data_IF_392195474581
#
_entry.id   IF_392195474581
#
_cell.length_a   1.000
_cell.length_b   1.000
_cell.length_c   1.000
_cell.angle_alpha   90.00
_cell.angle_beta   90.00
_cell.angle_gamma   90.00
#
_symmetry.space_group_name_H-M   'P 1'
#
loop_
_entity.id
_entity.type
_entity.pdbx_description
1 polymer ?
#
# COMPACT_ATOMS: atom_id res chain seq x y z
N UNK A 1 -13.09 10.68 -10.23
CA UNK A 1 -13.12 10.92 -11.77
C UNK A 1 -14.54 11.97 -12.03
N UNK A 2 -14.10 12.93 -11.97
CA UNK A 2 -15.38 14.21 -12.57
C UNK A 2 -15.91 13.78 -14.05
N UNK A 3 -17.12 13.70 -14.36
CA UNK A 3 -17.78 13.59 -15.60
C UNK A 3 -18.59 14.98 -16.11
N UNK A 4 -18.62 15.00 -17.09
CA UNK A 4 -19.15 15.49 -17.80
C UNK A 4 -20.34 15.33 -18.94
N UNK A 5 -21.76 15.86 -18.44
CA UNK A 5 -22.69 15.39 -19.68
C UNK A 5 -22.02 15.37 -21.50
N UNK A 6 -22.35 14.19 -22.16
CA UNK A 6 -22.01 14.80 -23.72
C UNK A 6 -23.25 13.38 -24.33
N UNK A 7 -24.11 14.01 -24.31
CA UNK A 7 -25.67 13.73 -25.30
C UNK A 7 -25.98 12.66 -24.60
N UNK A 8 -26.31 11.39 -24.78
CA UNK A 8 -27.07 10.62 -23.92
C UNK A 8 -25.61 9.65 -22.59
N UNK A 9 -24.45 9.91 -23.16
CA UNK A 9 -23.13 9.37 -22.34
C UNK A 9 -22.80 10.83 -21.32
N UNK A 10 -21.54 10.00 -20.68
CA UNK A 10 -20.90 11.14 -19.80
C UNK A 10 -19.48 10.73 -20.23
N UNK A 11 -18.69 11.82 -20.10
CA UNK A 11 -17.31 11.67 -20.76
C UNK A 11 -16.58 12.36 -19.84
N UNK A 12 -15.09 11.94 -19.44
CA UNK A 12 -14.08 12.50 -18.51
C UNK A 12 -12.41 12.22 -18.86
N UNK A 13 -11.94 12.57 -18.38
CA UNK A 13 -10.26 12.22 -18.49
C UNK A 13 -9.95 10.69 -17.68
N UNK A 14 -9.84 10.01 -18.58
CA UNK A 14 -9.08 8.53 -18.14
C UNK A 14 -8.29 8.27 -17.25
N UNK A 15 -8.38 7.39 -16.25
CA UNK A 15 -7.31 7.53 -14.99
C UNK A 15 -6.56 5.88 -15.69
N UNK A 16 -6.54 5.57 -16.27
CA UNK A 16 -5.94 4.21 -16.78
C UNK A 16 -4.32 4.82 -18.02
N UNK A 17 -4.18 5.57 -18.21
CA UNK A 17 -3.48 6.25 -19.34
C UNK A 17 -3.23 7.78 -18.64
N UNK A 18 -1.96 8.29 -19.10
CA UNK A 18 -2.00 9.80 -19.42
C UNK A 18 -2.58 10.82 -19.95
N UNK A 19 -3.87 10.96 -19.69
CA UNK A 19 -5.33 11.41 -20.10
C UNK A 19 -5.10 13.26 -19.91
N UNK A 20 -4.64 13.99 -21.08
CA UNK A 20 -4.77 15.77 -20.79
C UNK A 20 -6.55 16.19 -21.38
N UNK A 21 -7.27 15.46 -21.97
CA UNK A 21 -8.00 15.53 -22.43
C UNK A 21 -9.13 14.42 -22.57
N UNK A 22 -10.51 14.94 -21.98
CA UNK A 22 -11.61 13.70 -21.82
C UNK A 22 -12.10 12.79 -22.94
N UNK A 23 -11.11 11.34 -22.50
CA UNK A 23 -11.29 10.14 -23.91
C UNK A 23 -12.05 8.89 -23.26
N UNK A 24 -12.32 9.13 -21.66
CA UNK A 24 -12.75 8.48 -21.48
C UNK A 24 -14.70 8.63 -21.45
N UNK A 25 -15.46 7.90 -22.35
CA UNK A 25 -16.95 7.89 -22.40
C UNK A 25 -17.32 6.74 -21.42
N UNK A 26 -18.51 7.20 -20.67
CA UNK A 26 -19.12 6.55 -20.08
C UNK A 26 -20.82 6.28 -19.83
N UNK A 27 -21.08 5.03 -20.40
CA UNK A 27 -22.89 4.69 -21.00
C UNK A 27 -23.18 4.50 -19.83
N UNK A 28 -24.50 5.45 -19.45
CA UNK A 28 -25.38 5.07 -18.24
C UNK A 28 -26.64 4.26 -18.40
N UNK A 29 -26.61 3.73 -19.79
CA UNK A 29 -27.65 2.99 -20.33
C UNK A 29 -27.18 1.70 -20.21
N UNK A 30 -25.60 1.66 -20.79
CA UNK A 30 -25.31 0.02 -21.08
C UNK A 30 -23.96 -0.39 -19.58
N UNK A 31 -24.15 0.51 -18.59
CA UNK A 31 -23.00 0.35 -17.65
C UNK A 31 -21.98 0.00 -17.78
N UNK A 32 -21.25 0.87 -18.89
CA UNK A 32 -20.21 0.15 -19.40
C UNK A 32 -18.92 1.60 -19.62
N UNK A 33 -17.69 1.56 -19.17
CA UNK A 33 -16.82 2.79 -20.01
C UNK A 33 -16.25 2.33 -20.86
N UNK A 34 -15.75 3.26 -21.36
CA UNK A 34 -15.00 2.96 -22.56
C UNK A 34 -13.90 3.99 -22.89
N UNK A 35 -12.37 4.20 -23.04
CA UNK A 35 -11.54 5.03 -23.57
C UNK A 35 -10.72 4.35 -24.59
N UNK A 36 -11.21 6.02 -25.64
CA UNK A 36 -10.67 5.85 -27.01
C UNK A 36 -9.62 5.90 -27.35
N UNK A 37 -8.53 6.63 -26.45
CA UNK A 37 -7.18 6.78 -26.70
C UNK A 37 -5.99 5.10 -25.91
N UNK A 38 -6.51 4.21 -24.69
CA UNK A 38 -5.89 3.21 -24.55
C UNK A 38 -6.62 2.37 -24.75
N UNK A 39 -8.06 2.23 -25.13
CA UNK A 39 -8.69 0.98 -25.42
C UNK A 39 -9.02 0.21 -24.19
N UNK A 40 -8.92 0.87 -23.08
CA UNK A 40 -9.44 0.19 -21.99
C UNK A 40 -11.07 0.04 -21.96
N UNK A 41 -11.78 -0.64 -21.50
CA UNK A 41 -13.03 -0.50 -21.28
C UNK A 41 -13.69 -1.90 -20.30
N UNK A 42 -14.58 -1.58 -19.83
CA UNK A 42 -15.66 -2.43 -18.92
C UNK A 42 -16.40 -2.16 -18.27
N UNK A 43 -17.55 -2.71 -17.05
CA UNK A 43 -17.76 -2.78 -16.97
C UNK A 43 -17.78 -1.63 -15.09
N UNK A 44 -19.24 -1.43 -14.58
CA UNK A 44 -18.68 -1.02 -13.39
C UNK A 44 -17.88 -1.81 -12.25
N UNK A 45 -17.74 -3.17 -12.33
CA UNK A 45 -16.68 -3.86 -11.40
C UNK A 45 -15.49 -3.68 -12.14
N UNK A 46 -15.14 -4.04 -13.44
CA UNK A 46 -13.57 -3.79 -13.67
C UNK A 46 -12.80 -2.39 -13.84
N UNK A 47 -13.97 -1.56 -13.65
CA UNK A 47 -13.66 0.10 -13.54
C UNK A 47 -12.92 -0.09 -11.76
N UNK A 48 -14.30 -0.10 -10.84
CA UNK A 48 -13.73 -0.36 -9.57
C UNK A 48 -12.23 -1.38 -9.28
N UNK A 49 -12.56 -2.69 -9.68
CA UNK A 49 -11.32 -3.47 -9.45
C UNK A 49 -9.35 -2.66 -9.72
N UNK A 50 -9.53 -2.33 -10.99
CA UNK A 50 -8.79 -1.41 -11.60
C UNK A 50 -8.29 -0.33 -11.10
N UNK A 51 -8.94 0.45 -11.18
CA UNK A 51 -8.99 1.46 -10.18
C UNK A 51 -8.47 1.55 -9.08
N UNK A 52 -8.97 1.00 -8.50
CA UNK A 52 -8.57 0.81 -6.96
C UNK A 52 -7.46 -0.47 -6.77
N UNK A 53 -7.16 -1.10 -7.75
CA UNK A 53 -6.48 -2.51 -7.53
C UNK A 53 -6.97 -3.00 -6.70
N UNK A 54 -8.09 -3.79 -6.80
CA UNK A 54 -8.91 -4.54 -5.28
C UNK A 54 -9.30 -6.09 -6.21
N UNK A 55 -9.29 -6.83 -6.04
CA UNK A 55 -9.74 -8.20 -6.19
C UNK A 55 -11.47 -7.93 -6.56
N UNK A 56 -12.12 -8.72 -7.78
CA UNK A 56 -13.66 -8.78 -8.00
C UNK A 56 -14.88 -9.28 -6.66
N UNK A 57 -14.13 -9.80 -5.70
CA UNK A 57 -15.36 -9.69 -4.42
C UNK A 57 -15.31 -8.25 -3.53
N UNK A 58 -13.95 -7.83 -3.91
CA UNK A 58 -14.01 -6.47 -3.03
C UNK A 58 -14.63 -4.94 -3.61
N UNK A 59 -14.59 -5.18 -5.46
CA UNK A 59 -15.03 -4.28 -6.12
C UNK A 59 -16.27 -4.28 -6.24
N UNK A 60 -17.48 -5.46 -5.96
CA UNK A 60 -18.72 -6.41 -5.75
C UNK A 60 -19.10 -5.87 -4.36
N UNK A 61 -18.38 -5.42 -3.27
CA UNK A 61 -18.75 -5.25 -2.46
C UNK A 61 -18.78 -3.57 -2.14
N UNK A 62 -17.52 -3.17 -3.02
CA UNK A 62 -17.63 -1.84 -2.94
C UNK A 62 -18.90 -1.28 -3.67
N UNK A 63 -19.17 -1.99 -4.93
CA UNK A 63 -20.27 -1.21 -5.52
C UNK A 63 -21.72 -1.96 -4.93
N UNK A 64 -21.61 -2.55 -4.25
CA UNK A 64 -23.36 -3.07 -3.68
C UNK A 64 -22.97 -1.69 -2.39
N UNK A 65 -21.96 -1.27 -2.11
CA UNK A 65 -22.46 -0.24 -0.73
C UNK A 65 -22.44 0.85 -1.41
N UNK A 66 -21.60 1.63 -2.27
CA UNK A 66 -21.83 2.49 -3.60
C UNK A 66 -23.78 2.43 -4.20
N UNK A 67 -24.21 1.22 -4.15
CA UNK A 67 -25.60 1.44 -4.57
C UNK A 67 -26.35 1.38 -3.49
N UNK A 68 -26.23 1.16 -2.43
CA UNK A 68 -27.00 0.51 -1.46
C UNK A 68 -27.65 -0.41 -1.61
N UNK A 69 -27.53 -1.20 -2.08
CA UNK A 69 -27.64 -2.83 -2.34
C UNK A 69 -27.13 -3.87 -1.08
N UNK A 70 -27.90 -4.48 -0.78
CA UNK A 70 -27.51 -5.66 -0.18
C UNK A 70 -26.31 -6.52 -0.87
N UNK A 71 -25.15 -7.10 0.00
CA UNK A 71 -24.08 -7.44 -0.91
C UNK A 71 -24.59 -9.35 -0.99
N UNK A 72 -24.93 -9.62 -2.26
CA UNK A 72 -25.27 -10.56 -2.55
C UNK A 72 -24.43 -12.46 -1.96
N UNK A 73 -25.01 -12.79 -1.12
CA UNK A 73 -24.26 -13.86 -0.54
C UNK A 73 -24.00 -15.07 -2.03
N UNK A 74 -23.25 -14.80 -2.56
CA UNK A 74 -22.70 -15.63 -3.41
C UNK A 74 -22.10 -16.97 -2.55
N UNK A 75 -23.21 -18.02 -3.26
CA UNK A 75 -22.01 -19.04 -3.08
C UNK A 75 -20.42 -19.46 -3.97
N UNK A 76 -19.56 -19.03 -3.28
CA UNK A 76 -18.34 -19.15 -3.64
C UNK A 76 -17.61 -20.25 -4.18
N UNK A 77 -16.95 -20.90 -4.94
CA UNK A 77 -16.54 -22.44 -4.64
C UNK A 77 -15.64 -22.47 -3.60
N UNK A 78 -15.91 -23.55 -2.97
CA UNK A 78 -14.48 -23.76 -2.40
C UNK A 78 -13.19 -23.15 -2.13
N UNK A 79 -12.53 -23.79 -3.39
CA UNK A 79 -11.50 -22.83 -3.43
C UNK A 79 -11.45 -21.17 -3.57
N UNK A 80 -12.46 -20.97 -4.41
CA UNK A 80 -12.65 -19.28 -4.13
C UNK A 80 -12.82 -18.83 -2.60
N UNK A 81 -13.44 -19.38 -1.98
CA UNK A 81 -13.53 -19.02 -0.45
C UNK A 81 -12.09 -19.61 0.11
N UNK A 82 -11.49 -20.39 -0.03
CA UNK A 82 -10.05 -20.82 0.72
C UNK A 82 -8.79 -19.24 0.04
N UNK A 83 -9.10 -19.03 -0.84
CA UNK A 83 -8.19 -17.90 -1.64
C UNK A 83 -8.34 -16.55 -0.77
N UNK A 84 -9.79 -16.44 -0.83
CA UNK A 84 -10.28 -15.51 -0.02
C UNK A 84 -9.67 -15.45 1.61
N UNK A 85 -10.05 -16.38 1.76
CA UNK A 85 -9.47 -16.66 3.40
C UNK A 85 -8.19 -16.60 3.79
N UNK A 86 -7.16 -16.89 2.84
CA UNK A 86 -5.96 -16.43 3.01
C UNK A 86 -5.48 -15.30 2.55
N UNK A 87 -6.11 -14.61 1.61
CA UNK A 87 -5.81 -13.45 1.22
C UNK A 87 -5.59 -12.51 2.65
N UNK A 88 -7.26 -12.38 3.06
CA UNK A 88 -7.57 -12.10 4.12
C UNK A 88 -6.83 -12.57 5.70
N UNK A 89 -6.19 -13.40 5.92
CA UNK A 89 -5.12 -14.08 6.83
C UNK A 89 -3.91 -12.96 6.55
N UNK A 90 -3.69 -13.09 5.42
CA UNK A 90 -2.74 -12.31 5.03
C UNK A 90 -2.66 -11.16 5.36
N UNK A 91 -3.65 -9.60 5.11
CA UNK A 91 -3.83 -8.60 5.47
C UNK A 91 -3.84 -8.12 7.41
N UNK A 92 -4.50 -9.23 7.72
CA UNK A 92 -4.50 -9.24 9.34
C UNK A 92 -3.50 -9.97 9.92
N UNK A 93 -2.63 -10.50 9.37
CA UNK A 93 -1.16 -10.92 10.00
C UNK A 93 -0.30 -9.78 9.61
N UNK A 94 -0.41 -8.79 8.78
CA UNK A 94 0.80 -7.96 8.20
C UNK A 94 0.58 -6.49 9.06
N UNK A 95 -0.99 -6.41 8.96
CA UNK A 95 -1.71 -5.09 9.91
C UNK A 95 -1.62 -5.51 11.60
N UNK A 96 -1.17 -6.85 12.12
CA UNK A 96 -1.13 -7.26 13.86
C UNK A 96 0.46 -6.46 13.91
N UNK A 97 1.44 -7.41 12.52
CA UNK A 97 2.77 -7.01 13.11
C UNK A 97 3.30 -5.22 12.91
N UNK A 98 2.23 -4.88 11.54
CA UNK A 98 2.77 -3.83 12.01
C UNK A 98 2.24 -2.35 13.16
N UNK A 99 1.23 -3.04 14.57
CA UNK A 99 0.91 -2.90 14.99
C UNK A 99 2.04 -2.80 16.39
N UNK A 100 2.65 -3.98 16.70
CA UNK A 100 3.21 -4.85 17.30
C UNK A 100 4.40 -3.51 17.25
N UNK A 101 4.98 -3.82 16.13
CA UNK A 101 6.10 -2.73 15.66
C UNK A 101 6.04 -1.29 16.12
N UNK A 102 4.61 -0.79 15.84
CA UNK A 102 4.19 1.17 16.12
C UNK A 102 4.29 1.26 18.08
N UNK A 103 3.55 0.11 18.48
CA UNK A 103 3.65 -0.21 19.97
C UNK A 103 5.11 -0.37 20.22
N UNK A 104 6.06 -0.42 19.81
CA UNK A 104 7.98 -0.68 20.42
C UNK A 104 8.42 0.53 19.98
N UNK A 105 8.07 1.81 19.41
CA UNK A 105 8.96 2.72 18.57
C UNK A 105 9.66 3.55 19.02
N UNK A 106 9.10 3.70 20.38
CA UNK A 106 9.62 4.10 21.93
C UNK A 106 11.34 3.80 22.33
N UNK A 107 11.44 2.94 21.78
CA UNK A 107 12.80 1.55 21.93
C UNK A 107 13.47 2.49 20.71
N UNK A 108 13.59 2.84 19.92
CA UNK A 108 14.56 3.92 18.55
C UNK A 108 14.33 5.45 19.08
N UNK A 109 13.98 5.67 20.05
CA UNK A 109 14.02 7.31 20.77
C UNK A 109 15.12 7.92 20.33
N UNK A 110 16.22 7.43 20.53
CA UNK A 110 17.46 8.04 20.90
C UNK A 110 18.42 8.15 18.85
N UNK A 111 17.48 6.74 18.14
CA UNK A 111 17.96 7.34 16.50
C UNK A 111 16.90 8.34 16.33
N UNK A 112 15.68 7.96 16.75
CA UNK A 112 14.69 9.13 15.75
C UNK A 112 15.44 10.69 15.97
N UNK A 113 15.31 10.83 17.86
CA UNK A 113 16.36 12.46 18.24
C UNK A 113 16.86 12.73 17.82
N UNK A 114 18.16 12.18 16.59
CA UNK A 114 19.25 12.87 16.28
C UNK A 114 18.55 12.88 14.42
N UNK A 115 17.39 12.28 14.41
CA UNK A 115 16.73 12.72 13.13
C UNK A 115 16.10 13.99 12.93
N UNK A 116 15.64 14.72 14.04
CA UNK A 116 14.69 15.75 14.21
C UNK A 116 13.24 14.96 14.79
N UNK A 117 13.24 14.16 15.01
CA UNK A 117 11.81 13.14 15.66
C UNK A 117 11.79 12.80 16.63
N UNK A 118 10.70 13.06 17.31
CA UNK A 118 10.14 12.66 18.63
C UNK A 118 9.70 11.48 18.65
N UNK A 119 9.45 10.40 19.20
CA UNK A 119 8.67 9.02 18.93
C UNK A 119 7.25 9.19 19.21
N UNK A 120 6.68 10.00 19.68
CA UNK A 120 5.14 10.86 19.64
C UNK A 120 5.06 11.27 18.61
N UNK A 121 5.53 11.82 17.57
CA UNK A 121 5.78 12.95 15.99
C UNK A 121 4.55 12.38 15.56
N UNK A 122 3.15 13.07 15.33
CA UNK A 122 1.95 13.01 14.86
C UNK A 122 2.17 12.06 13.29
N UNK A 123 3.27 12.83 12.68
CA UNK A 123 3.30 12.61 11.53
C UNK A 123 3.96 10.93 11.05
N UNK A 124 5.00 10.66 11.94
CA UNK A 124 5.54 9.09 12.55
C UNK A 124 4.43 8.12 12.69
N UNK A 125 3.32 8.70 13.40
CA UNK A 125 2.37 7.96 13.51
C UNK A 125 0.92 7.92 12.54
N UNK A 126 1.23 9.07 11.80
CA UNK A 126 -0.05 9.18 10.49
C UNK A 126 0.73 8.18 9.59
N UNK A 127 1.71 8.13 9.30
CA UNK A 127 3.21 6.83 8.63
C UNK A 127 2.65 5.73 9.26
N UNK A 128 2.52 5.45 10.44
CA UNK A 128 2.51 4.28 11.11
C UNK A 128 3.50 3.46 10.77
N UNK A 129 4.95 4.48 11.33
CA UNK A 129 6.26 4.38 11.55
C UNK A 129 6.57 3.08 13.28
N UNK A 130 7.52 2.37 12.98
CA UNK A 130 7.43 1.14 13.94
C UNK A 130 8.82 0.79 14.58
N UNK A 131 9.12 0.31 14.74
CA UNK A 131 10.63 -0.14 15.52
C UNK A 131 10.42 -1.74 15.95
N UNK A 132 11.50 -2.35 15.05
CA UNK A 132 11.79 -3.84 15.24
C UNK A 132 12.39 -4.70 16.38
N UNK A 133 12.36 -4.94 16.57
CA UNK A 133 13.29 -5.18 18.03
C UNK A 133 14.34 -6.53 17.45
N UNK A 134 15.59 -6.52 18.57
CA UNK A 134 16.64 -7.72 18.26
C UNK A 134 15.89 -8.57 18.68
N UNK A 135 16.62 -9.71 17.63
CA UNK A 135 15.87 -10.91 17.90
C UNK A 135 14.72 -11.28 17.68
N UNK A 136 13.90 -12.58 17.91
CA UNK A 136 12.77 -12.78 17.59
C UNK A 136 11.59 -12.61 18.06
N UNK A 137 11.53 -11.11 18.92
CA UNK A 137 10.31 -10.74 19.46
C UNK A 137 9.32 -10.88 18.71
N UNK A 138 9.35 -10.20 17.79
CA UNK A 138 7.58 -10.22 16.28
C UNK A 138 6.96 -11.30 15.99
N UNK A 139 7.93 -12.40 16.11
CA UNK A 139 7.79 -13.90 15.85
C UNK A 139 7.10 -14.35 17.06
N UNK A 140 7.81 -14.30 18.07
CA UNK A 140 7.43 -14.92 19.39
C UNK A 140 5.74 -14.32 19.59
N UNK A 141 6.02 -12.86 19.76
CA UNK A 141 4.43 -12.32 19.97
C UNK A 141 3.40 -12.46 19.14
N UNK A 142 3.28 -12.54 17.98
CA UNK A 142 2.81 -13.08 16.81
C UNK A 142 2.27 -14.41 16.85
N UNK A 143 3.03 -15.34 16.97
CA UNK A 143 2.75 -16.98 17.15
C UNK A 143 2.02 -16.83 18.74
N UNK A 144 2.57 -15.79 19.77
CA UNK A 144 1.66 -16.42 20.68
C UNK A 144 0.21 -15.64 20.98
N UNK A 145 -0.06 -15.02 19.91
CA UNK A 145 -1.50 -14.33 20.01
C UNK A 145 -2.25 -15.14 18.17
N UNK A 146 -1.79 -16.23 18.34
CA UNK A 146 -2.65 -16.86 17.11
C UNK A 146 -1.97 -17.11 15.66
N UNK A 147 -1.03 -15.78 15.34
CA UNK A 147 -1.02 -16.09 14.07
C UNK A 147 0.10 -16.77 13.29
N UNK A 148 -0.21 -17.19 12.29
CA UNK A 148 0.54 -18.39 11.53
C UNK A 148 1.59 -17.86 11.14
N UNK A 149 2.64 -19.00 11.64
CA UNK A 149 4.25 -19.54 10.93
C UNK A 149 4.14 -19.13 9.46
N UNK A 150 3.30 -19.51 8.65
CA UNK A 150 3.49 -19.81 7.23
C UNK A 150 3.14 -18.28 6.68
N UNK A 151 1.84 -17.96 7.21
CA UNK A 151 0.84 -16.26 6.99
C UNK A 151 1.87 -15.64 7.34
N UNK A 152 2.90 -15.49 8.26
CA UNK A 152 3.62 -14.48 8.98
C UNK A 152 4.80 -14.56 7.48
N UNK A 153 4.88 -15.14 7.52
CA UNK A 153 6.78 -15.85 6.24
C UNK A 153 5.98 -15.64 4.57
N UNK A 154 4.60 -15.19 4.54
CA UNK A 154 4.02 -15.33 2.96
C UNK A 154 4.24 -13.77 2.50
N UNK A 155 4.23 -12.78 4.45
CA UNK A 155 4.01 -11.29 3.75
C UNK A 155 4.88 -10.79 4.47
N UNK A 156 6.36 -11.40 4.56
CA UNK A 156 7.70 -11.06 4.87
C UNK A 156 7.84 -10.53 6.17
N UNK A 157 7.07 -10.81 7.34
CA UNK A 157 7.36 -10.30 8.37
C UNK A 157 8.31 -11.20 9.06
N UNK A 158 8.09 -12.68 8.54
CA UNK A 158 9.32 -13.78 9.06
C UNK A 158 10.39 -13.65 7.57
N UNK A 159 11.28 -14.15 8.16
CA UNK A 159 12.05 -14.86 6.85
C UNK A 159 12.11 -16.78 7.50
N UNK A 160 12.81 -17.39 6.03
CA UNK A 160 13.00 -18.95 6.50
C UNK A 160 14.28 -19.01 6.48
N UNK A 161 15.56 -19.58 7.42
CA UNK A 161 16.98 -20.18 7.11
C UNK A 161 17.41 -20.88 6.07
N UNK A 162 18.42 -21.42 5.68
CA UNK A 162 18.67 -22.88 4.90
C UNK A 162 18.02 -23.47 5.34
N UNK A 163 18.03 -24.18 7.29
CA UNK A 163 17.76 -24.92 7.64
C UNK A 163 16.13 -25.22 7.80
N UNK A 164 15.29 -24.27 7.14
CA UNK A 164 14.46 -24.45 7.65
C UNK A 164 12.99 -23.47 8.58
N UNK A 165 14.37 -22.74 9.80
CA UNK A 165 13.54 -22.63 11.04
C UNK A 165 13.41 -20.73 10.52
N UNK A 166 12.60 -20.44 10.69
CA UNK A 166 11.77 -19.07 11.05
C UNK A 166 12.42 -18.26 11.79
N UNK A 167 12.42 -16.77 11.44
CA UNK A 167 12.98 -15.88 12.12
C UNK A 167 12.86 -14.66 11.61
N UNK A 168 12.71 -13.36 12.64
CA UNK A 168 12.42 -11.91 12.52
C UNK A 168 13.18 -11.40 11.57
N UNK A 169 12.28 -10.99 10.05
CA UNK A 169 12.70 -10.67 9.06
C UNK A 169 13.40 -8.77 9.24
N UNK A 170 13.01 -8.40 10.08
CA UNK A 170 13.35 -7.35 10.14
C UNK A 170 13.71 -7.57 11.76
N UNK A 171 15.08 -6.97 11.84
CA UNK A 171 15.81 -7.10 13.79
C UNK A 171 16.16 -5.52 13.78
N UNK A 172 16.36 -5.23 14.52
CA UNK A 172 17.20 -3.29 14.88
C UNK A 172 16.56 -2.49 13.47
N UNK A 173 15.63 -2.13 13.14
CA UNK A 173 15.08 -1.18 12.52
C UNK A 173 13.67 -0.79 12.47
N UNK A 174 13.94 0.94 12.48
CA UNK A 174 13.27 1.79 12.14
C UNK A 174 11.87 1.12 11.19
N UNK A 175 10.84 0.74 10.82
CA UNK A 175 9.93 0.47 10.03
C UNK A 175 9.10 1.51 9.30
N UNK A 176 9.21 1.74 8.13
CA UNK A 176 7.82 2.20 7.70
C UNK A 176 7.23 1.33 6.83
N UNK A 177 5.91 1.50 6.68
CA UNK A 177 4.95 0.58 6.32
C UNK A 177 4.78 1.10 4.61
N UNK A 178 4.61 0.35 3.81
CA UNK A 178 3.71 0.55 2.22
C UNK A 178 2.72 0.48 2.37
N UNK A 179 1.65 1.26 1.62
CA UNK A 179 0.24 1.20 2.15
C UNK A 179 -0.34 1.08 0.50
N UNK A 180 -1.20 0.31 0.57
CA UNK A 180 -2.02 0.13 -1.00
C UNK A 180 -2.82 1.64 -0.97
N UNK A 181 -3.47 1.76 -2.57
CA UNK A 181 -4.34 3.03 -2.78
C UNK A 181 -5.72 3.38 -1.76
N UNK A 182 -5.93 1.69 -1.05
CA UNK A 182 -6.86 2.01 0.10
C UNK A 182 -6.79 2.53 1.45
N UNK A 183 -5.07 2.54 1.68
CA UNK A 183 -4.68 2.37 3.09
C UNK A 183 -4.63 1.50 3.53
N UNK A 184 -4.44 -0.14 3.10
CA UNK A 184 -3.86 -1.09 3.67
C UNK A 184 -2.77 -1.03 3.47
N UNK A 185 -1.83 -1.51 5.17
CA UNK A 185 -0.78 -2.36 4.64
C UNK A 185 -0.43 -3.54 4.03
N UNK A 186 0.83 -3.36 3.00
CA UNK A 186 1.05 -4.47 2.56
C UNK A 186 2.67 -4.66 2.33
N UNK A 187 3.67 -3.83 2.97
CA UNK A 187 5.11 -4.13 3.07
C UNK A 187 5.56 -3.06 4.34
N UNK A 188 6.81 -3.66 4.67
CA UNK A 188 7.88 -2.56 5.16
C UNK A 188 9.10 -2.35 4.33
N UNK A 189 9.79 -0.92 5.08
CA UNK A 189 11.48 -1.03 4.59
C UNK A 189 11.83 -0.54 5.76
N UNK A 190 12.62 -1.18 6.30
CA UNK A 190 13.53 -1.28 7.74
C UNK A 190 14.90 -0.78 7.47
N UNK A 191 14.83 0.24 8.13
CA UNK A 191 16.29 1.48 8.55
C UNK A 191 16.94 0.28 9.41
N UNK A 192 18.23 0.27 9.56
CA UNK A 192 19.10 -0.03 10.60
C UNK A 192 19.18 1.17 11.86
N UNK A 193 18.86 1.05 13.19
CA UNK A 193 19.22 1.64 14.44
C UNK A 193 20.68 1.38 14.74
N UNK A 194 21.25 0.53 14.77
CA UNK A 194 22.41 -0.11 15.28
C UNK A 194 23.43 0.41 13.98
N UNK A 195 24.43 0.64 13.42
CA UNK A 195 25.12 0.47 12.62
C UNK A 195 26.20 -0.93 12.30
N UNK A 196 25.69 -1.12 11.58
CA UNK A 196 26.49 -2.58 11.32
C UNK A 196 26.95 -2.54 9.89
N UNK A 197 28.43 -2.91 9.41
CA UNK A 197 29.16 -3.09 8.38
C UNK A 197 28.06 -4.39 7.05
N UNK A 198 28.25 -5.36 7.98
CA UNK A 198 27.43 -6.42 7.32
C UNK A 198 26.36 -6.56 6.87
N UNK A 199 25.30 -5.52 7.08
CA UNK A 199 23.94 -5.17 7.10
C UNK A 199 23.52 -3.94 6.56
N UNK A 200 22.66 -4.22 5.31
CA UNK A 200 22.18 -3.21 4.46
C UNK A 200 21.89 -2.02 5.35
N UNK A 201 21.59 -0.94 4.96
CA UNK A 201 21.40 0.08 5.81
C UNK A 201 19.72 0.30 5.82
N UNK A 202 19.25 -0.07 4.46
CA UNK A 202 18.04 0.04 4.36
C UNK A 202 17.43 -1.96 3.86
N UNK A 203 16.13 -1.94 4.34
CA UNK A 203 15.99 -3.59 3.33
C UNK A 203 14.66 -3.72 3.88
N UNK A 204 13.74 -4.18 2.75
CA UNK A 204 12.74 -3.87 2.08
C UNK A 204 12.07 -5.20 2.12
N UNK A 205 10.96 -5.59 2.50
CA UNK A 205 10.19 -6.71 1.80
C UNK A 205 10.16 -7.25 0.57
N UNK A 206 10.11 -8.60 0.45
CA UNK A 206 10.49 -8.60 -0.73
C UNK A 206 9.43 -8.97 -1.72
N UNK A 207 9.31 -9.66 -2.83
CA UNK A 207 7.71 -9.61 -3.35
C UNK A 207 7.27 -10.62 -2.31
N UNK A 208 6.07 -10.29 -2.26
CA UNK A 208 4.99 -11.16 -2.00
C UNK A 208 3.36 -11.12 -2.55
N UNK A 209 3.13 -12.31 -1.85
CA UNK A 209 1.07 -12.38 -2.11
C UNK A 209 0.51 -11.08 -2.47
N UNK A 210 0.90 -10.34 -1.69
CA UNK A 210 0.43 -8.71 -1.36
C UNK A 210 0.60 -7.69 -1.59
N UNK A 211 2.36 -7.36 -1.68
CA UNK A 211 2.75 -6.78 -2.36
C UNK A 211 3.89 -7.08 -3.87
N UNK A 212 4.20 -5.99 -4.42
CA UNK A 212 5.06 -6.29 -5.69
C UNK A 212 5.65 -4.73 -5.68
N UNK A 213 7.24 -4.36 -5.56
CA UNK A 213 7.64 -3.38 -5.64
C UNK A 213 7.51 -2.90 -6.28
N UNK A 214 7.65 -3.08 -8.04
CA UNK A 214 7.40 -2.40 -8.98
C UNK A 214 5.98 -1.53 -9.16
N UNK A 215 5.07 -1.73 -8.14
CA UNK A 215 3.85 -1.97 -8.48
C UNK A 215 3.31 -0.46 -7.20
N UNK A 216 3.95 -0.51 -6.87
CA UNK A 216 3.74 0.89 -5.21
C UNK A 216 4.58 1.36 -4.70
N UNK A 217 4.62 2.69 -4.17
CA UNK A 217 5.31 3.94 -4.30
C UNK A 217 5.36 4.29 -2.07
N UNK A 218 6.19 4.32 -1.90
CA UNK A 218 5.80 4.99 -0.38
C UNK A 218 5.59 6.37 -0.61
N UNK A 219 4.34 6.36 0.87
CA UNK A 219 4.02 7.63 0.61
C UNK A 219 2.56 7.98 -0.02
N UNK A 220 2.29 7.12 -1.27
CA UNK A 220 1.23 7.79 -2.16
C UNK A 220 -0.22 7.60 -1.84
N UNK A 221 -0.18 6.49 -0.58
CA UNK A 221 -1.68 6.61 0.62
C UNK A 221 -2.05 8.31 0.83
N UNK A 222 -1.06 8.45 1.22
CA UNK A 222 -0.94 9.66 2.31
C UNK A 222 -0.98 10.87 0.93
N UNK A 223 -0.23 11.49 0.57
CA UNK A 223 -0.06 12.26 -0.48
C UNK A 223 -1.37 11.90 -1.84
N UNK A 224 -1.79 11.04 -2.13
CA UNK A 224 -2.57 10.87 -3.15
C UNK A 224 -3.95 12.52 -3.10
N UNK A 225 -4.47 12.78 -2.21
CA UNK A 225 -4.79 13.99 -2.47
C UNK A 225 -4.79 15.39 -2.57
N UNK A 226 -3.12 15.43 -1.83
CA UNK A 226 -2.14 16.93 -1.96
C UNK A 226 -1.90 16.58 -3.44
N UNK A 227 -1.71 15.44 -4.14
CA UNK A 227 -1.36 15.27 -5.26
C UNK A 227 -2.51 15.58 -6.29
N UNK A 228 -3.65 14.93 -5.83
CA UNK A 228 -4.15 15.60 -7.25
C UNK A 228 -5.09 16.77 -6.85
N UNK A 229 -4.72 17.50 -5.68
CA UNK A 229 -5.18 19.35 -5.63
C UNK A 229 -4.31 19.99 -6.34
N UNK A 230 -2.98 19.60 -6.34
CA UNK A 230 -1.71 20.47 -6.69
C UNK A 230 -1.40 20.17 -8.29
N UNK A 231 -1.83 19.03 -8.71
CA UNK A 231 -1.68 18.33 -10.34
C UNK A 231 -0.08 17.94 -10.41
N UNK A 232 0.61 17.85 -8.88
CA UNK A 232 1.88 17.03 -9.60
C UNK A 232 2.21 16.46 -8.11
N UNK A 233 3.22 15.53 -8.22
CA UNK A 233 4.11 15.06 -7.17
C UNK A 233 5.75 15.26 -6.90
N UNK A 234 5.83 15.33 -5.77
CA UNK A 234 7.79 15.52 -5.60
C UNK A 234 8.16 14.26 -5.88
N UNK A 235 9.14 13.74 -5.83
CA UNK A 235 9.92 12.77 -6.08
C UNK A 235 11.11 12.61 -5.03
N UNK A 236 10.95 11.84 -3.88
CA UNK A 236 12.34 11.83 -3.36
C UNK A 236 12.69 10.25 -2.94
N UNK A 237 14.17 10.27 -2.65
CA UNK A 237 14.90 8.69 -2.47
C UNK A 237 14.06 8.07 -1.66
N UNK A 238 14.50 8.96 -0.26
CA UNK A 238 14.02 7.70 1.05
C UNK A 238 13.15 8.74 1.57
N UNK A 239 12.53 7.47 2.83
CA UNK A 239 11.42 7.40 3.64
C UNK A 239 11.26 8.64 4.56
N UNK A 240 12.58 8.93 5.04
CA UNK A 240 12.61 9.84 5.94
C UNK A 240 12.57 11.39 5.31
N UNK A 241 12.61 11.23 4.07
CA UNK A 241 12.76 12.60 3.31
C UNK A 241 11.18 12.92 3.14
N UNK A 242 10.12 11.54 2.44
CA UNK A 242 8.77 12.06 2.77
C UNK A 242 8.32 12.58 3.92
N UNK A 243 8.66 11.73 4.93
CA UNK A 243 8.26 12.15 6.62
C UNK A 243 8.27 13.46 6.64
N UNK A 244 9.84 13.73 6.39
CA UNK A 244 10.06 15.04 6.69
C UNK A 244 9.55 16.23 5.75
N UNK A 245 9.48 16.12 4.60
CA UNK A 245 8.69 17.11 3.90
C UNK A 245 7.07 17.26 3.83
N UNK A 246 6.32 16.06 4.78
CA UNK A 246 4.75 15.96 5.06
C UNK A 246 4.95 16.85 6.60
N UNK A 247 5.88 16.04 6.96
CA UNK A 247 6.08 17.25 9.29
C UNK A 247 5.83 18.62 8.22
N UNK A 248 6.59 19.37 7.46
CA UNK A 248 6.84 20.52 7.12
C UNK A 248 5.53 21.36 6.00
N UNK A 249 4.49 20.67 5.96
CA UNK A 249 3.51 21.08 5.43
C UNK A 249 3.41 20.36 3.71
N UNK A 250 4.56 20.26 2.94
CA UNK A 250 4.65 19.67 1.98
C UNK A 250 4.44 17.79 1.48
N UNK A 251 2.80 18.33 1.48
CA UNK A 251 1.83 17.16 1.18
C UNK A 251 2.04 16.35 0.22
N UNK A 252 2.23 16.75 -0.91
CA UNK A 252 2.20 15.76 -2.42
C UNK A 252 3.51 15.40 -2.55
N UNK A 253 4.33 14.40 -1.61
CA UNK A 253 5.56 13.53 -1.89
C UNK A 253 5.68 12.39 -2.05
N UNK A 254 6.23 12.07 -2.53
CA UNK A 254 6.09 9.97 -2.75
C UNK A 254 7.61 9.93 -2.81
N UNK A 255 8.18 8.69 -2.10
CA UNK A 255 9.08 8.32 -2.37
C UNK A 255 9.85 6.75 -3.10
N UNK A 256 10.82 7.00 -3.68
CA UNK A 256 10.93 5.55 -5.03
C UNK A 256 11.83 4.46 -4.14
N UNK A 257 11.61 4.49 -2.74
CA UNK A 257 12.41 3.33 -1.78
C UNK A 257 13.54 2.80 -2.48
N UNK A 258 14.43 3.47 -3.06
CA UNK A 258 16.13 3.07 -3.71
C UNK A 258 16.06 2.51 -4.76
N UNK A 259 14.89 2.79 -5.44
CA UNK A 259 14.84 1.75 -7.03
C UNK A 259 14.55 2.78 -7.74
N UNK A 260 15.35 3.01 -9.50
CA UNK A 260 14.05 3.75 -10.48
C UNK A 260 12.80 3.31 -10.15
N UNK A 261 12.10 4.72 -10.77
CA UNK A 261 10.76 4.29 -10.82
C UNK A 261 10.64 3.44 -12.12
N UNK A 262 9.71 2.88 -11.79
CA UNK A 262 8.73 1.82 -12.93
C UNK A 262 7.57 2.59 -13.43
N UNK A 263 7.74 2.34 -14.83
CA UNK A 263 6.10 2.57 -15.74
C UNK A 263 5.53 2.39 -15.05
N UNK A 264 5.31 1.35 -14.26
CA UNK A 264 3.88 0.51 -13.38
C UNK A 264 3.37 1.97 -12.04
N UNK A 265 4.99 2.54 -11.60
CA UNK A 265 4.56 3.57 -10.61
C UNK A 265 4.58 4.39 -11.10
N UNK A 266 4.95 4.98 -12.37
CA UNK A 266 4.51 6.14 -13.05
C UNK A 266 3.12 6.04 -13.31
N UNK A 267 2.53 5.35 -14.26
CA UNK A 267 1.30 5.42 -14.48
C UNK A 267 0.41 5.37 -13.13
N UNK A 268 0.44 4.46 -11.97
CA UNK A 268 0.26 4.68 -10.84
C UNK A 268 0.01 6.13 -10.37
N UNK A 269 0.88 7.29 -10.12
CA UNK A 269 1.07 8.59 -9.75
C UNK A 269 0.10 9.25 -10.76
N UNK A 270 0.40 9.11 -11.96
CA UNK A 270 -0.76 9.62 -13.16
C UNK A 270 -2.48 9.63 -13.07
N UNK A 271 -2.89 8.55 -12.08
CA UNK A 271 -3.96 8.44 -11.73
C UNK A 271 -4.47 9.78 -10.43
N UNK A 272 -3.54 10.25 -10.22
CA UNK A 272 -3.84 11.27 -8.96
C UNK A 272 -3.42 12.43 -9.45
N UNK A 273 -2.66 12.77 -10.37
CA UNK A 273 -2.15 14.05 -11.32
C UNK A 273 -3.39 14.80 -12.35
#
# INVERSE_FOLDING_TARGET
>A
ITLTKAGINYKGICPFHNDSHPSMMVSKTRQTYHCFVCGEYGDVLDFLKKYNQITFPEALRMACKLADVEFPEQEATPEENAAYKLLESRRIAIAAAAKFYQGNLSQAESFLKRRGYDYTDKTLAEYGVGYAPVGNVAMKHLTENGYDLQVLTDVGVLGKSQDGRSYDFFRDRVLFPFYDVSGRIIAFSGRIVTPNDNAGKYVNTGETPIFRKGQHIFGLYQAKRAIAKEGFAYLVEGQFDVITLHKYGVENVIGGSGTAFTDDQVRLIMRFT
#
